data_IF_602380052298
#
_entry.id   IF_602380052298
#
_cell.length_a   1.000
_cell.length_b   1.000
_cell.length_c   1.000
_cell.angle_alpha   90.00
_cell.angle_beta   90.00
_cell.angle_gamma   90.00
#
_symmetry.space_group_name_H-M   'P 1'
#
loop_
_entity.id
_entity.type
_entity.pdbx_description
1 polymer ?
#
# COMPACT_ATOMS: atom_id res chain seq x y z
N UNK A 1 -17.83 7.82 -16.27
CA UNK A 1 -16.58 8.68 -15.62
C UNK A 1 -16.29 8.21 -14.26
N UNK A 2 -16.87 8.21 -13.43
CA UNK A 2 -17.21 7.93 -11.96
C UNK A 2 -17.18 5.99 -12.00
N UNK A 3 -17.34 5.28 -12.89
CA UNK A 3 -17.35 3.98 -12.96
C UNK A 3 -15.37 3.32 -12.58
N UNK A 4 -14.66 4.13 -13.77
CA UNK A 4 -13.15 3.88 -13.76
C UNK A 4 -12.31 4.20 -12.61
N UNK A 5 -12.69 5.71 -11.71
CA UNK A 5 -11.83 5.59 -11.00
C UNK A 5 -12.53 4.91 -9.49
N UNK A 6 -14.13 4.34 -9.31
CA UNK A 6 -14.62 3.41 -8.19
C UNK A 6 -13.71 2.30 -8.76
N UNK A 7 -13.39 1.76 -9.69
CA UNK A 7 -12.35 0.66 -9.62
C UNK A 7 -11.13 0.47 -9.37
N UNK A 8 -10.64 1.68 -9.76
CA UNK A 8 -9.44 1.91 -9.23
C UNK A 8 -9.05 1.94 -7.62
N UNK A 9 -10.02 2.59 -6.92
CA UNK A 9 -10.05 2.89 -5.77
C UNK A 9 -10.28 1.33 -5.27
N UNK A 10 -11.08 0.40 -5.54
CA UNK A 10 -11.76 -1.00 -5.06
C UNK A 10 -10.01 -1.74 -5.37
N UNK A 11 -9.21 -1.46 -6.83
CA UNK A 11 -8.42 -2.57 -6.92
C UNK A 11 -7.41 -1.58 -5.79
N UNK A 12 -6.85 -0.45 -6.09
CA UNK A 12 -5.95 -0.41 -5.02
C UNK A 12 -6.03 -0.36 -3.33
N UNK A 13 -7.21 -0.32 -2.94
CA UNK A 13 -7.48 -0.75 -1.90
C UNK A 13 -7.31 -2.53 -1.83
N UNK A 14 -7.80 -3.46 -2.56
CA UNK A 14 -7.70 -4.89 -2.44
C UNK A 14 -5.76 -4.42 -2.62
N UNK A 15 -5.25 -4.21 -3.62
CA UNK A 15 -3.85 -3.97 -3.52
C UNK A 15 -3.20 -3.81 -2.27
N UNK A 16 -3.80 -2.92 -1.39
CA UNK A 16 -3.08 -2.17 -0.19
C UNK A 16 -3.55 -3.10 0.82
N UNK A 17 -4.60 -4.17 0.65
CA UNK A 17 -4.36 -5.45 1.70
C UNK A 17 -3.19 -6.29 1.59
N UNK A 18 -2.75 -6.51 0.48
CA UNK A 18 -2.21 -7.26 -0.22
C UNK A 18 -0.70 -7.23 -0.24
N UNK A 19 -0.28 -6.17 -0.81
CA UNK A 19 0.77 -5.52 -0.89
C UNK A 19 1.93 -6.07 0.24
N UNK A 20 1.41 -5.22 1.74
CA UNK A 20 2.43 -5.42 2.65
C UNK A 20 2.57 -6.68 2.85
N UNK A 21 2.16 -7.87 2.75
CA UNK A 21 2.30 -9.37 2.73
C UNK A 21 3.32 -9.84 1.96
N UNK A 22 2.87 -9.62 0.62
CA UNK A 22 3.84 -9.53 -0.28
C UNK A 22 5.11 -8.75 -0.34
N UNK A 23 5.29 -7.77 0.13
CA UNK A 23 6.87 -7.07 0.15
C UNK A 23 7.38 -7.60 1.58
N UNK A 24 6.55 -8.22 2.27
CA UNK A 24 7.62 -9.01 3.27
C UNK A 24 8.18 -10.16 2.73
N UNK A 25 7.57 -10.91 2.13
CA UNK A 25 8.38 -12.23 1.09
C UNK A 25 8.99 -11.76 0.45
N UNK A 26 8.92 -10.72 -0.53
CA UNK A 26 9.80 -10.49 -1.68
C UNK A 26 11.14 -9.93 -0.99
N UNK A 27 11.13 -8.83 0.30
CA UNK A 27 12.23 -8.53 0.67
C UNK A 27 12.93 -9.28 1.34
N UNK A 28 12.66 -10.63 1.50
CA UNK A 28 13.46 -11.67 2.58
C UNK A 28 13.91 -12.24 1.50
N UNK A 29 13.38 -12.66 0.30
CA UNK A 29 14.19 -13.71 -0.90
C UNK A 29 14.29 -13.08 -2.01
N UNK A 30 13.98 -11.68 -2.84
CA UNK A 30 13.77 -11.44 -4.07
C UNK A 30 14.97 -10.69 -3.44
N UNK A 31 14.23 -8.93 -3.45
CA UNK A 31 14.64 -7.78 -3.58
C UNK A 31 14.12 -6.69 -2.28
N UNK A 32 15.12 -5.92 -1.28
CA UNK A 32 14.64 -5.14 -0.35
C UNK A 32 14.14 -3.66 -1.34
N UNK A 33 14.20 -3.85 -2.70
CA UNK A 33 13.93 -2.50 -2.88
C UNK A 33 12.28 -2.69 -3.32
N UNK A 34 11.77 -3.29 -3.83
CA UNK A 34 10.53 -3.83 -4.17
C UNK A 34 9.53 -4.06 -3.29
N UNK A 35 10.47 -4.62 -1.85
CA UNK A 35 10.08 -5.00 -0.80
C UNK A 35 9.51 -3.37 -0.27
N UNK A 36 10.62 -2.46 0.14
CA UNK A 36 10.25 -1.29 0.30
C UNK A 36 8.97 -0.53 -0.01
N UNK A 37 9.08 -0.57 -1.90
CA UNK A 37 7.78 -0.15 -2.58
C UNK A 37 6.70 -0.73 -2.28
N UNK A 38 6.53 -2.43 -2.35
CA UNK A 38 5.07 -2.53 -1.60
C UNK A 38 4.68 -2.48 -0.38
N UNK A 39 5.55 -1.96 1.21
CA UNK A 39 4.84 -2.15 2.14
C UNK A 39 5.50 -0.85 2.70
N UNK A 40 5.05 0.44 1.85
CA UNK A 40 5.59 2.08 2.06
C UNK A 40 5.16 2.36 2.99
N UNK A 41 3.86 2.00 3.14
CA UNK A 41 2.69 2.72 4.15
C UNK A 41 3.21 1.88 5.89
N UNK A 42 3.42 1.08 5.33
CA UNK A 42 3.40 0.40 6.84
C UNK A 42 5.13 0.67 7.25
N UNK A 43 5.96 0.77 6.40
CA UNK A 43 7.20 1.32 6.34
C UNK A 43 7.63 2.89 7.57
N UNK A 44 6.80 3.60 6.58
CA UNK A 44 6.45 4.96 6.63
C UNK A 44 5.63 4.95 7.92
N UNK A 45 4.85 4.45 8.82
CA UNK A 45 4.10 4.04 10.25
C UNK A 45 5.07 3.82 11.42
N UNK A 46 5.95 2.56 10.25
CA UNK A 46 6.97 1.91 11.65
C UNK A 46 8.24 3.59 11.93
N UNK A 47 8.27 4.35 10.73
CA UNK A 47 9.05 5.22 11.49
C UNK A 47 8.56 6.14 12.35
N UNK A 48 7.18 6.36 11.77
CA UNK A 48 6.71 7.54 13.04
C UNK A 48 6.07 6.75 14.13
N UNK A 49 6.12 5.49 14.35
CA UNK A 49 6.04 4.99 15.94
C UNK A 49 7.69 4.78 16.32
N UNK A 50 8.58 4.76 15.79
CA UNK A 50 10.12 4.64 15.95
C UNK A 50 10.08 2.83 16.63
N UNK A 51 9.28 2.04 15.71
CA UNK A 51 9.21 0.93 15.89
C UNK A 51 8.77 -0.34 14.85
N UNK A 52 9.85 -1.49 14.75
CA UNK A 52 9.71 -2.26 13.79
C UNK A 52 8.00 -2.68 13.37
N UNK A 53 7.61 -3.32 12.20
CA UNK A 53 6.14 -3.62 12.16
C UNK A 53 6.34 -4.66 12.79
N UNK A 54 7.31 -6.18 12.78
CA UNK A 54 6.74 -7.30 13.73
C UNK A 54 6.82 -6.92 14.74
N UNK A 55 7.14 -6.05 15.82
CA UNK A 55 7.34 -5.89 17.14
C UNK A 55 5.46 -5.23 17.46
N UNK A 56 4.82 -4.65 16.48
CA UNK A 56 3.62 -3.82 16.91
C UNK A 56 2.68 -5.47 17.45
N UNK A 57 1.41 -4.56 18.33
CA UNK A 57 0.28 -5.41 18.80
C UNK A 57 -0.78 -5.79 17.43
N UNK A 58 -1.12 -7.42 17.83
CA UNK A 58 -2.09 -7.09 16.78
C UNK A 58 -3.42 -6.34 16.24
N UNK A 59 -3.75 -5.45 17.33
CA UNK A 59 -4.31 -4.03 16.68
C UNK A 59 -3.76 -3.05 16.00
N UNK A 60 -2.59 -3.09 16.31
CA UNK A 60 -1.75 -1.75 15.90
C UNK A 60 -1.05 -2.50 14.84
N UNK A 61 -1.20 -3.50 14.10
CA UNK A 61 -0.88 -4.21 13.03
C UNK A 61 -1.90 -4.06 11.90
N UNK A 62 -3.80 -4.51 12.76
CA UNK A 62 -4.42 -4.02 11.77
C UNK A 62 -4.58 -2.89 11.62
N UNK A 63 -4.83 -1.77 12.18
CA UNK A 63 -4.43 -0.69 12.49
C UNK A 63 -3.43 -0.30 10.78
N UNK A 64 -2.51 -0.61 10.95
CA UNK A 64 -1.42 -0.54 9.96
C UNK A 64 -1.95 -1.17 8.54
N UNK A 65 -2.58 -2.29 8.20
CA UNK A 65 -3.09 -2.95 7.30
C UNK A 65 -4.10 -2.15 6.42
N UNK A 66 -5.21 -0.83 7.57
CA UNK A 66 -6.37 0.12 7.05
C UNK A 66 -5.74 1.37 6.46
N UNK A 67 -4.70 1.25 7.45
CA UNK A 67 -3.96 2.51 6.90
C UNK A 67 -3.25 1.92 5.35
N UNK A 68 -2.71 1.01 4.62
CA UNK A 68 -1.96 0.29 3.24
C UNK A 68 -3.52 0.39 2.67
N UNK A 69 -4.51 0.18 3.10
CA UNK A 69 -5.75 0.17 2.16
C UNK A 69 -5.92 1.32 1.60
N UNK A 70 -6.18 2.36 2.47
CA UNK A 70 -6.35 3.71 2.06
C UNK A 70 -5.39 4.19 1.11
N UNK A 71 -4.01 4.33 1.76
CA UNK A 71 -3.11 4.62 1.06
C UNK A 71 -2.64 4.11 -0.22
N UNK A 72 -2.65 2.87 -0.25
CA UNK A 72 -3.20 2.43 -2.19
C UNK A 72 -3.55 3.08 -2.95
N UNK A 73 -5.58 2.32 -2.22
CA UNK A 73 -6.58 3.38 -2.74
C UNK A 73 -6.25 4.30 -3.47
N UNK A 74 -5.82 5.08 -2.71
CA UNK A 74 -5.09 6.68 -3.06
C UNK A 74 -4.79 6.90 -4.36
N UNK A 75 -2.91 6.29 -4.24
CA UNK A 75 -2.14 5.53 -5.04
C UNK A 75 -2.59 5.03 -6.46
N UNK A 76 -3.63 4.68 -6.78
CA UNK A 76 -4.12 3.62 -7.76
C UNK A 76 -5.24 4.97 -8.63
N UNK A 77 -5.96 5.38 -7.12
CA UNK A 77 -7.01 6.31 -8.24
C UNK A 77 -6.12 7.89 -8.84
N UNK A 78 -5.50 7.99 -7.81
CA UNK A 78 -4.27 9.28 -8.57
C UNK A 78 -3.41 8.41 -9.94
N UNK A 79 -2.54 7.56 -9.52
CA UNK A 79 -2.19 6.86 -11.25
C UNK A 79 -3.56 6.93 -11.95
N UNK A 80 -4.78 6.31 -11.97
CA UNK A 80 -5.58 6.78 -13.00
C UNK A 80 -6.11 7.62 -13.39
N UNK A 81 -5.84 8.63 -12.59
CA UNK A 81 -6.12 10.42 -13.21
C UNK A 81 -4.90 10.87 -14.15
N UNK A 82 -3.60 10.42 -13.67
CA UNK A 82 -2.55 10.98 -14.52
C UNK A 82 -2.70 10.09 -15.77
N UNK A 83 -2.42 8.78 -15.49
CA UNK A 83 -2.59 7.77 -17.25
C UNK A 83 -3.75 8.15 -17.71
N UNK A 84 -4.56 9.28 -17.58
CA UNK A 84 -5.97 9.68 -18.16
C UNK A 84 -5.71 11.02 -19.01
N UNK A 85 -4.68 11.90 -18.44
CA UNK A 85 -4.26 13.07 -18.46
C UNK A 85 -2.99 12.43 -19.74
N UNK A 86 -2.77 11.72 -20.10
CA UNK A 86 -1.11 11.28 -20.95
C UNK A 86 -1.87 10.90 -21.95
N UNK A 87 -3.37 9.91 -21.70
CA UNK A 87 -3.78 9.34 -23.11
C UNK A 87 -5.01 10.13 -23.85
N UNK A 88 -5.17 11.20 -22.86
CA UNK A 88 -6.23 12.60 -23.56
C UNK A 88 -5.75 12.74 -24.89
#
# INVERSE_FOLDING_TARGET
>A
MLNNNKKALIWGGAFGLVAPFVGMFVGLQVSPVVANILMFPILGMSMVLNSPFGMWSPALMLAGLLVSIVVWAIVFAIASALLKQIRG
#
